data_IF_971985817255
#
_entry.id   IF_971985817255
#
_cell.length_a   1.000
_cell.length_b   1.000
_cell.length_c   1.000
_cell.angle_alpha   90.00
_cell.angle_beta   90.00
_cell.angle_gamma   90.00
#
_symmetry.space_group_name_H-M   'P 1'
#
loop_
_entity.id
_entity.type
_entity.pdbx_description
1 polymer ?
#
# COMPACT_ATOMS: atom_id res chain seq x y z
N UNK A 1 -2.95 -3.07 35.94
CA UNK A 1 -2.32 -3.47 34.62
C UNK A 1 -1.96 -5.20 34.62
N UNK A 2 -2.40 -5.60 33.81
CA UNK A 2 -2.28 -6.99 33.61
C UNK A 2 -0.62 -7.93 32.92
N UNK A 3 -0.32 -8.84 33.78
CA UNK A 3 0.82 -9.60 33.93
C UNK A 3 1.06 -10.68 32.21
N UNK A 4 2.55 -10.56 31.57
CA UNK A 4 2.80 -11.20 30.81
C UNK A 4 2.36 -12.36 30.66
N UNK A 5 1.32 -13.42 30.14
CA UNK A 5 1.17 -14.55 30.30
C UNK A 5 -0.58 -14.96 30.99
N UNK A 6 -0.87 -13.96 31.99
CA UNK A 6 -2.13 -14.11 32.55
C UNK A 6 -3.40 -14.09 31.36
N UNK A 7 -2.91 -13.65 30.19
CA UNK A 7 -4.43 -13.80 28.89
C UNK A 7 -4.06 -14.75 27.94
N UNK A 8 -4.62 -15.96 27.55
CA UNK A 8 -4.42 -17.13 26.87
C UNK A 8 -3.99 -16.46 25.82
N UNK A 9 -4.20 -15.42 25.18
CA UNK A 9 -3.71 -14.67 23.69
C UNK A 9 -2.10 -14.45 23.76
N UNK A 10 -1.59 -14.68 25.14
CA UNK A 10 -0.14 -13.79 24.84
C UNK A 10 0.67 -15.40 24.52
N UNK A 11 0.12 -16.59 24.39
CA UNK A 11 0.69 -17.55 24.13
C UNK A 11 0.14 -18.08 22.83
N UNK A 12 -0.43 -17.45 21.96
CA UNK A 12 -1.13 -18.16 20.95
C UNK A 12 0.52 -18.00 19.70
N UNK A 13 0.78 -17.88 19.14
CA UNK A 13 1.76 -18.99 18.15
C UNK A 13 1.66 -17.58 17.24
N UNK A 14 2.81 -17.16 16.90
CA UNK A 14 2.56 -15.83 16.07
C UNK A 14 3.32 -16.17 14.89
N UNK A 15 2.56 -15.51 13.99
CA UNK A 15 2.84 -16.05 12.15
C UNK A 15 3.58 -14.89 11.53
N UNK A 16 3.23 -13.66 11.98
CA UNK A 16 3.95 -12.45 11.21
C UNK A 16 4.10 -11.23 12.24
N UNK A 17 4.82 -10.04 11.77
CA UNK A 17 4.28 -9.07 12.27
C UNK A 17 4.63 -7.91 11.50
N UNK A 18 3.84 -6.87 11.68
CA UNK A 18 3.75 -5.66 10.89
C UNK A 18 3.54 -4.42 11.49
N UNK A 19 4.38 -3.50 11.12
CA UNK A 19 4.03 -2.16 11.43
C UNK A 19 2.61 -1.21 10.91
N UNK A 20 2.11 -0.84 12.25
CA UNK A 20 1.17 -0.09 11.79
C UNK A 20 0.82 1.52 12.55
N UNK A 21 0.82 2.54 11.51
CA UNK A 21 1.19 3.76 12.31
C UNK A 21 -0.28 4.28 12.50
N UNK A 22 -0.11 4.71 13.79
CA UNK A 22 -1.35 5.35 14.69
C UNK A 22 -1.40 7.04 14.90
N UNK A 23 -1.85 7.69 14.10
CA UNK A 23 -1.94 9.22 14.04
C UNK A 23 -2.15 9.70 15.23
N UNK A 24 -2.99 9.39 15.68
CA UNK A 24 -3.40 10.06 17.37
C UNK A 24 -2.28 9.94 18.36
N UNK A 25 -1.58 9.34 18.12
CA UNK A 25 -0.32 9.03 19.24
C UNK A 25 1.22 9.19 18.57
N UNK A 26 1.25 9.53 16.83
CA UNK A 26 2.25 9.71 16.59
C UNK A 26 3.64 8.61 16.62
N UNK A 27 3.07 7.52 16.69
CA UNK A 27 3.64 6.13 16.75
C UNK A 27 3.39 5.21 15.90
N UNK A 28 4.08 4.40 15.50
CA UNK A 28 4.40 2.92 15.01
C UNK A 28 4.04 2.06 16.15
N UNK A 29 2.86 1.25 15.38
CA UNK A 29 2.29 0.08 16.34
C UNK A 29 2.67 -1.13 15.76
N UNK A 30 3.39 -1.95 16.39
CA UNK A 30 3.49 -3.03 15.80
C UNK A 30 2.09 -3.94 16.19
N UNK A 31 1.70 -4.53 14.91
CA UNK A 31 0.50 -5.77 15.22
C UNK A 31 1.16 -7.46 14.71
N UNK A 32 0.42 -7.90 14.90
CA UNK A 32 0.58 -9.42 15.02
C UNK A 32 -0.37 -10.09 14.57
N UNK A 33 0.06 -11.21 13.72
CA UNK A 33 -0.90 -12.29 12.80
C UNK A 33 -0.78 -13.29 13.55
N UNK A 34 -1.77 -14.07 13.68
CA UNK A 34 -1.84 -14.95 14.82
C UNK A 34 -3.15 -16.23 13.76
N UNK A 35 -3.25 -17.24 14.18
CA UNK A 35 -4.05 -18.32 13.40
C UNK A 35 -5.49 -18.10 14.55
N UNK A 36 -6.58 -18.15 13.86
CA UNK A 36 -7.88 -18.15 14.49
C UNK A 36 -8.30 -19.65 14.75
N UNK A 37 -8.93 -19.97 16.00
CA UNK A 37 -9.79 -21.17 16.15
C UNK A 37 -10.32 -21.77 14.88
N UNK A 38 -10.90 -21.33 14.19
CA UNK A 38 -11.70 -22.27 12.37
C UNK A 38 -10.54 -21.86 11.44
N UNK A 39 -8.84 -21.68 12.28
CA UNK A 39 -7.98 -22.07 10.97
C UNK A 39 -7.60 -20.99 10.06
N UNK A 40 -8.36 -19.97 10.13
CA UNK A 40 -7.53 -18.38 9.74
C UNK A 40 -7.05 -17.72 10.39
N UNK A 41 -6.71 -16.67 9.89
CA UNK A 41 -5.41 -15.56 10.46
C UNK A 41 -6.00 -14.54 10.13
N UNK A 42 -5.60 -13.61 11.66
CA UNK A 42 -6.36 -12.55 11.59
C UNK A 42 -4.74 -11.43 12.42
N UNK A 43 -5.13 -10.23 12.06
CA UNK A 43 -3.89 -9.52 12.45
C UNK A 43 -4.79 -8.54 13.98
N UNK A 44 -3.55 -8.58 15.04
CA UNK A 44 -4.28 -7.94 15.98
C UNK A 44 -3.25 -7.00 17.02
N UNK A 45 -3.28 -6.20 17.89
CA UNK A 45 -1.79 -5.44 18.19
C UNK A 45 -1.14 -6.05 18.76
N UNK A 46 0.02 -6.14 18.93
CA UNK A 46 0.86 -6.89 19.56
C UNK A 46 1.37 -6.44 20.57
N UNK A 47 1.49 -7.00 21.68
CA UNK A 47 2.06 -7.26 22.78
C UNK A 47 3.34 -7.71 23.67
N UNK A 48 4.15 -7.13 23.95
CA UNK A 48 5.29 -7.75 24.69
C UNK A 48 5.57 -7.44 25.79
N UNK A 49 6.52 -8.40 27.23
CA UNK A 49 6.82 -8.72 28.16
C UNK A 49 7.56 -6.74 28.03
N UNK A 50 7.16 -6.22 29.67
CA UNK A 50 7.80 -5.26 30.11
C UNK A 50 9.22 -5.85 30.84
N UNK A 51 10.42 -5.23 31.32
CA UNK A 51 11.71 -6.01 31.86
C UNK A 51 10.69 -6.16 33.00
N UNK A 52 9.79 -5.67 33.97
CA UNK A 52 9.15 -6.16 35.31
C UNK A 52 8.30 -7.04 34.73
N UNK A 53 8.08 -7.19 33.43
CA UNK A 53 7.05 -8.37 33.20
C UNK A 53 5.57 -8.44 32.76
N UNK A 54 5.59 -6.74 32.89
CA UNK A 54 4.12 -6.32 32.96
C UNK A 54 3.74 -6.48 30.73
N UNK A 55 2.37 -6.66 30.59
CA UNK A 55 2.14 -6.46 29.20
C UNK A 55 2.05 -5.06 28.93
N UNK A 56 3.15 -5.10 27.93
CA UNK A 56 2.96 -3.61 27.64
C UNK A 56 2.79 -3.52 25.71
N UNK A 57 2.34 -2.57 25.19
CA UNK A 57 2.28 -2.46 23.58
C UNK A 57 3.97 -2.16 22.46
N UNK A 58 3.55 -2.86 21.79
CA UNK A 58 5.27 -2.55 20.80
C UNK A 58 4.86 -1.64 19.78
N UNK A 59 5.81 -0.42 20.20
CA UNK A 59 5.87 0.32 19.77
C UNK A 59 7.06 1.33 19.37
N UNK A 60 7.34 1.80 18.40
CA UNK A 60 8.55 2.41 17.35
C UNK A 60 8.17 4.14 17.18
N UNK A 61 9.11 4.47 17.75
CA UNK A 61 8.89 6.47 17.40
C UNK A 61 8.76 6.80 15.95
N UNK A 62 9.37 5.75 14.89
CA UNK A 62 9.68 6.24 13.58
C UNK A 62 9.49 4.73 12.69
N UNK A 63 9.14 5.22 11.66
CA UNK A 63 8.89 4.24 10.57
C UNK A 63 9.91 3.09 10.03
N UNK A 64 11.44 3.77 9.98
CA UNK A 64 12.36 3.40 10.01
C UNK A 64 12.85 1.86 11.16
N UNK A 65 12.35 2.34 12.51
CA UNK A 65 12.95 1.57 13.45
C UNK A 65 12.00 0.57 13.57
N UNK A 66 10.29 0.60 12.89
CA UNK A 66 9.60 -0.29 13.08
C UNK A 66 9.40 -1.30 12.03
N UNK A 67 9.75 -0.87 10.50
CA UNK A 67 10.25 -2.08 9.30
C UNK A 67 11.33 -2.81 10.15
N UNK A 68 12.49 -2.36 10.63
CA UNK A 68 13.53 -2.97 10.78
C UNK A 68 13.20 -3.93 11.69
N UNK A 69 12.25 -3.42 12.79
CA UNK A 69 11.47 -4.54 13.73
C UNK A 69 11.27 -5.81 13.02
N UNK A 70 10.12 -5.73 12.01
CA UNK A 70 9.34 -6.11 11.42
C UNK A 70 10.46 -7.41 10.37
N UNK A 71 11.28 -6.50 9.88
CA UNK A 71 12.45 -7.60 8.71
C UNK A 71 13.29 -8.02 10.03
N UNK A 72 13.76 -7.85 11.08
CA UNK A 72 14.51 -8.87 11.80
C UNK A 72 14.06 -9.89 12.31
N UNK A 73 12.28 -9.98 13.16
CA UNK A 73 11.84 -10.82 13.46
C UNK A 73 11.04 -11.96 12.81
N UNK A 74 10.59 -11.44 11.57
CA UNK A 74 9.45 -12.37 10.42
C UNK A 74 10.51 -13.56 9.73
N UNK A 75 11.70 -13.30 9.55
CA UNK A 75 12.56 -14.55 9.25
C UNK A 75 12.30 -15.69 9.99
N UNK A 76 12.29 -15.30 11.45
CA UNK A 76 12.54 -16.45 12.47
C UNK A 76 11.12 -16.71 12.95
N UNK A 77 10.09 -16.34 12.75
CA UNK A 77 8.82 -16.41 12.73
C UNK A 77 8.47 -17.40 11.51
N UNK A 78 8.31 -17.49 10.76
CA UNK A 78 8.44 -18.48 9.45
C UNK A 78 9.25 -19.22 9.37
N UNK A 79 10.49 -19.34 9.80
CA UNK A 79 11.26 -20.51 10.44
C UNK A 79 10.60 -21.52 11.70
N UNK A 80 9.86 -20.47 12.46
CA UNK A 80 9.60 -21.09 13.43
C UNK A 80 8.06 -22.04 13.36
N UNK A 81 7.56 -21.73 11.92
CA UNK A 81 6.40 -21.91 11.42
C UNK A 81 6.76 -23.24 10.41
N UNK A 82 7.67 -22.92 9.82
CA UNK A 82 8.44 -24.42 8.76
C UNK A 82 8.83 -25.45 9.80
N UNK A 83 9.25 -25.13 10.96
CA UNK A 83 9.43 -25.91 12.43
C UNK A 83 8.50 -26.65 12.63
N UNK A 84 7.09 -26.14 12.64
CA UNK A 84 6.39 -26.30 13.58
C UNK A 84 6.03 -28.24 13.21
N UNK A 85 5.40 -28.85 14.18
CA UNK A 85 5.03 -30.12 13.77
C UNK A 85 3.14 -30.24 13.52
N UNK A 86 2.77 -30.38 11.95
CA UNK A 86 1.59 -30.30 11.55
C UNK A 86 1.90 -31.14 10.58
N UNK A 87 0.16 -31.20 9.75
CA UNK A 87 0.38 -31.60 8.85
C UNK A 87 0.97 -30.64 7.50
N UNK A 88 1.16 -31.34 6.49
CA UNK A 88 2.11 -30.65 5.46
C UNK A 88 1.10 -29.89 4.71
N UNK A 89 -0.07 -30.60 4.24
CA UNK A 89 -1.30 -29.89 3.33
C UNK A 89 -1.72 -28.45 4.57
N UNK A 90 -2.03 -28.56 5.98
CA UNK A 90 -2.04 -27.66 6.53
C UNK A 90 -0.87 -26.41 6.93
N UNK A 91 0.26 -26.89 6.93
CA UNK A 91 1.48 -25.66 6.94
C UNK A 91 1.70 -25.48 5.59
N UNK A 92 1.56 -26.27 4.45
CA UNK A 92 1.45 -25.38 3.42
C UNK A 92 0.42 -24.41 3.27
N UNK A 93 -0.90 -23.96 3.46
CA UNK A 93 -1.89 -23.47 3.49
C UNK A 93 -1.64 -22.20 4.45
N UNK A 94 -0.81 -22.65 5.95
CA UNK A 94 -0.89 -21.60 6.63
C UNK A 94 -0.11 -20.58 5.83
N UNK A 95 1.72 -21.35 5.88
CA UNK A 95 2.28 -20.43 5.08
C UNK A 95 2.02 -19.45 3.73
N UNK A 96 0.89 -20.24 2.96
CA UNK A 96 0.05 -19.16 2.06
C UNK A 96 -0.48 -18.02 2.80
N UNK A 97 -1.21 -18.24 3.83
CA UNK A 97 -2.00 -17.22 4.34
C UNK A 97 -1.57 -16.24 5.19
N UNK A 98 -0.11 -16.52 5.68
CA UNK A 98 0.88 -15.62 5.68
C UNK A 98 1.31 -14.79 5.10
N UNK A 99 1.77 -15.55 3.64
CA UNK A 99 2.26 -14.85 2.84
C UNK A 99 1.63 -13.97 2.34
N UNK A 100 0.03 -14.19 1.95
CA UNK A 100 -0.77 -12.90 1.58
C UNK A 100 -1.19 -12.40 2.64
N UNK A 101 -1.50 -12.55 3.64
CA UNK A 101 -1.41 -11.14 4.53
C UNK A 101 -0.76 -10.46 4.53
N UNK A 102 0.78 -10.81 4.72
CA UNK A 102 1.56 -9.54 4.23
C UNK A 102 2.05 -8.67 3.41
N UNK A 103 1.83 -9.49 1.79
CA UNK A 103 1.73 -8.86 0.83
C UNK A 103 0.64 -8.10 0.55
N UNK A 104 -1.06 -8.00 1.23
CA UNK A 104 -1.35 -7.07 1.52
C UNK A 104 -1.54 -5.88 1.95
N UNK A 105 -0.81 -5.89 3.39
CA UNK A 105 -0.38 -5.28 3.77
C UNK A 105 0.48 -4.51 3.20
N UNK A 106 1.68 -4.82 2.71
CA UNK A 106 2.81 -3.97 1.91
C UNK A 106 2.13 -3.42 0.56
N UNK A 107 1.07 -4.24 -0.23
CA UNK A 107 0.62 -3.32 -1.36
C UNK A 107 -0.60 -2.41 -0.90
N UNK A 108 -1.25 -2.37 0.20
CA UNK A 108 -1.72 -1.41 0.71
C UNK A 108 -1.01 0.07 1.01
N UNK A 109 0.06 -0.48 2.09
CA UNK A 109 0.93 0.93 2.04
C UNK A 109 1.82 1.23 0.75
N UNK A 110 2.22 1.12 -0.05
CA UNK A 110 2.52 1.07 -1.50
C UNK A 110 1.53 1.97 -2.08
N UNK A 111 0.85 1.60 -2.41
CA UNK A 111 -0.56 2.26 -3.08
C UNK A 111 -0.61 3.28 -2.29
N UNK A 112 -0.86 3.66 -0.73
CA UNK A 112 -1.00 5.01 0.07
C UNK A 112 -0.14 5.77 -0.35
N UNK A 113 1.21 5.17 -0.14
CA UNK A 113 2.20 6.29 -0.24
C UNK A 113 2.28 6.70 -1.96
N UNK A 114 2.05 5.87 -2.67
CA UNK A 114 2.10 6.21 -3.79
C UNK A 114 1.17 7.76 -4.46
N UNK A 115 -0.53 6.95 -3.98
CA UNK A 115 -1.34 8.39 -4.00
C UNK A 115 -0.99 9.46 -3.06
N UNK A 116 -0.22 9.14 -2.15
CA UNK A 116 -0.03 10.54 -1.78
C UNK A 116 0.79 11.42 -1.93
N UNK A 117 2.24 10.60 -2.30
CA UNK A 117 3.31 11.20 -3.67
C UNK A 117 2.97 12.15 -4.59
N UNK A 118 1.71 11.45 -4.99
CA UNK A 118 0.85 11.98 -6.35
C UNK A 118 -0.01 13.30 -5.82
N UNK A 119 -0.59 13.27 -5.04
CA UNK A 119 -1.31 14.28 -4.51
C UNK A 119 -0.77 15.51 -4.47
N UNK A 120 0.68 15.30 -3.53
CA UNK A 120 1.46 16.47 -3.34
C UNK A 120 2.08 16.98 -5.08
N UNK A 121 2.70 16.31 -5.55
CA UNK A 121 2.91 16.76 -6.78
C UNK A 121 2.02 17.91 -7.79
N UNK A 122 0.71 16.99 -8.04
CA UNK A 122 -0.08 18.02 -8.64
C UNK A 122 -0.48 19.32 -7.88
N UNK A 123 -0.15 19.70 -6.68
CA UNK A 123 -0.12 20.66 -6.08
C UNK A 123 1.27 21.32 -5.77
N UNK A 124 2.09 20.78 -6.32
CA UNK A 124 3.65 21.29 -6.14
C UNK A 124 3.99 23.18 -6.86
N UNK A 125 3.01 23.47 -8.16
CA UNK A 125 2.59 25.01 -8.11
C UNK A 125 1.36 25.80 -7.72
N UNK A 126 0.73 24.90 -6.98
CA UNK A 126 -0.36 25.37 -5.86
C UNK A 126 0.40 26.73 -4.62
N UNK A 127 -0.18 27.56 -4.70
CA UNK A 127 0.32 28.80 -4.04
C UNK A 127 0.14 28.79 -2.50
N UNK A 128 1.16 28.74 -1.99
CA UNK A 128 1.03 28.34 -0.28
C UNK A 128 0.38 29.76 0.13
N UNK A 129 -0.63 29.52 1.38
CA UNK A 129 -0.69 30.70 1.98
C UNK A 129 0.02 31.35 3.12
N UNK A 130 0.38 32.24 2.78
CA UNK A 130 1.24 32.65 3.88
C UNK A 130 0.78 32.86 5.60
N UNK A 131 1.59 32.78 6.69
CA UNK A 131 0.91 32.80 7.86
C UNK A 131 0.43 33.35 8.43
N UNK A 132 0.42 34.53 8.37
CA UNK A 132 -1.04 35.84 8.51
C UNK A 132 -2.30 35.37 7.69
N UNK A 133 -1.86 35.18 6.60
CA UNK A 133 -3.52 35.39 6.26
C UNK A 133 -4.03 34.08 6.29
N UNK A 134 -3.80 32.84 6.91
CA UNK A 134 -4.75 31.89 7.49
C UNK A 134 -5.80 32.34 8.22
N UNK A 135 -6.96 32.20 7.50
CA UNK A 135 -8.16 32.82 8.19
C UNK A 135 -8.88 31.53 9.36
N UNK A 136 -8.56 31.66 10.57
CA UNK A 136 -8.95 30.90 11.56
C UNK A 136 -9.58 31.46 12.43
N UNK A 137 -10.58 30.18 13.07
CA UNK A 137 -11.47 31.00 14.31
C UNK A 137 -10.70 31.00 15.64
N UNK A 138 -11.13 32.23 16.33
CA UNK A 138 -10.28 32.73 17.17
C UNK A 138 -9.73 31.49 18.71
N UNK A 139 -10.60 30.91 18.42
CA UNK A 139 -10.02 29.51 19.64
C UNK A 139 -8.74 28.45 18.86
N UNK A 140 -8.40 28.43 17.48
CA UNK A 140 -8.03 27.74 16.90
C UNK A 140 -6.24 28.32 16.76
N UNK A 141 -6.18 29.64 17.23
CA UNK A 141 -4.96 30.52 17.10
C UNK A 141 -3.52 30.06 17.14
N UNK A 142 -3.85 29.70 18.97
CA UNK A 142 -2.56 28.77 19.12
C UNK A 142 -1.95 27.37 18.43
N UNK A 143 -2.62 27.04 17.26
CA UNK A 143 -2.01 26.13 16.34
C UNK A 143 -1.86 26.62 14.97
N UNK A 144 -1.89 28.03 14.79
CA UNK A 144 -1.67 28.86 13.50
C UNK A 144 -0.36 28.27 12.87
N UNK A 145 0.86 27.95 13.62
CA UNK A 145 2.29 28.08 13.35
C UNK A 145 2.14 26.46 13.08
N UNK A 146 1.72 25.19 13.56
CA UNK A 146 1.21 23.87 13.30
C UNK A 146 0.66 23.81 11.95
N UNK A 147 -0.70 24.77 11.77
CA UNK A 147 -1.44 24.31 10.43
C UNK A 147 -0.62 25.17 9.77
N UNK A 148 0.47 25.98 9.49
CA UNK A 148 1.01 26.52 8.38
C UNK A 148 1.85 26.27 8.00
N UNK A 149 2.43 24.66 8.82
CA UNK A 149 3.44 23.93 8.71
C UNK A 149 3.04 22.46 7.54
N UNK A 150 2.22 22.11 8.17
CA UNK A 150 1.07 21.75 7.66
C UNK A 150 0.37 22.08 6.15
N UNK A 151 0.38 22.84 5.74
CA UNK A 151 -0.32 23.22 4.34
C UNK A 151 0.95 24.18 3.40
N UNK A 152 2.71 24.16 3.87
CA UNK A 152 3.44 24.08 3.23
C UNK A 152 3.70 22.89 2.38
N UNK A 153 3.48 21.77 2.96
CA UNK A 153 3.97 20.43 2.10
C UNK A 153 1.90 19.83 1.65
N UNK A 154 1.30 20.73 2.15
CA UNK A 154 -0.32 19.68 1.32
C UNK A 154 -0.86 20.76 1.49
N UNK A 155 -0.80 22.06 0.76
CA UNK A 155 -1.71 23.69 0.44
C UNK A 155 -3.07 23.15 -0.13
N UNK A 156 -3.47 22.08 -0.24
CA UNK A 156 -5.01 21.88 -0.21
C UNK A 156 -5.90 21.13 0.33
N UNK A 157 -5.30 21.19 1.68
CA UNK A 157 -5.86 20.50 2.69
C UNK A 157 -7.12 20.89 3.35
N UNK A 158 -8.20 20.41 3.57
CA UNK A 158 -9.42 20.51 4.29
C UNK A 158 -9.74 19.75 5.46
N UNK A 159 -8.95 19.02 5.90
CA UNK A 159 -8.39 19.02 7.40
C UNK A 159 -7.48 18.44 7.69
N UNK A 160 -6.84 19.11 8.79
CA UNK A 160 -5.40 18.88 9.20
C UNK A 160 -5.42 18.76 10.91
N UNK A 161 -4.64 17.49 11.01
CA UNK A 161 -4.37 16.73 12.22
C UNK A 161 -3.46 17.69 13.03
N UNK A 162 -3.11 18.18 14.25
CA UNK A 162 -2.42 19.19 14.54
C UNK A 162 -1.92 18.60 16.62
N UNK A 163 -1.00 18.81 16.73
CA UNK A 163 -0.50 18.60 18.10
C UNK A 163 -1.03 20.02 19.03
N UNK A 164 -1.74 19.21 19.86
CA UNK A 164 -2.49 20.47 21.04
C UNK A 164 -1.97 20.46 22.01
N UNK A 165 -0.72 21.00 22.37
CA UNK A 165 0.39 21.16 23.97
C UNK A 165 -0.81 19.76 25.09
N UNK A 166 -0.36 18.75 24.62
CA UNK A 166 -0.94 17.37 25.21
C UNK A 166 -1.81 16.74 24.92
N UNK A 167 -2.82 16.68 23.56
CA UNK A 167 -3.85 16.53 23.43
C UNK A 167 -3.88 16.96 21.95
N UNK A 168 -4.10 16.25 21.13
CA UNK A 168 -4.36 16.39 19.05
C UNK A 168 -5.65 16.97 19.13
N UNK A 169 -5.16 17.72 17.76
CA UNK A 169 -6.88 18.33 17.75
C UNK A 169 -7.15 17.97 16.09
N UNK A 170 -8.22 18.18 15.55
CA UNK A 170 -8.26 18.13 14.32
C UNK A 170 -8.95 20.10 13.58
N UNK A 171 -8.86 20.58 12.66
CA UNK A 171 -9.43 21.49 12.18
C UNK A 171 -10.05 21.50 10.86
N UNK A 172 -10.92 22.07 10.42
CA UNK A 172 -11.79 21.87 9.19
C UNK A 172 -12.05 22.92 8.72
N UNK A 173 -11.31 23.13 7.35
CA UNK A 173 -11.91 24.14 6.59
C UNK A 173 -12.94 23.92 5.78
N UNK A 174 -13.86 25.30 6.44
CA UNK A 174 -15.47 25.72 5.84
C UNK A 174 -14.90 25.78 3.60
N UNK A 175 -15.99 26.38 3.02
CA UNK A 175 -16.32 26.77 1.87
C UNK A 175 -15.45 28.14 1.83
N UNK A 176 -15.11 28.81 2.85
CA UNK A 176 -14.97 30.63 3.01
C UNK A 176 -13.67 30.63 3.45
N UNK A 177 -12.74 29.36 3.37
CA UNK A 177 -11.31 29.40 3.39
C UNK A 177 -11.30 29.65 4.96
N UNK A 178 -12.28 29.40 5.85
CA UNK A 178 -12.22 29.71 7.51
C UNK A 178 -11.57 28.26 7.83
N UNK A 179 -11.08 27.96 9.13
CA UNK A 179 -10.46 27.19 9.56
C UNK A 179 -11.03 26.79 11.18
N UNK A 180 -12.10 26.21 11.52
CA UNK A 180 -12.35 25.90 12.52
C UNK A 180 -12.09 25.90 13.92
N UNK A 181 -13.11 25.88 15.13
CA UNK A 181 -12.33 25.74 16.41
C UNK A 181 -11.68 24.43 16.32
N UNK A 182 -10.57 24.00 17.36
CA UNK A 182 -9.96 23.33 17.66
C UNK A 182 -11.05 22.08 18.05
N UNK A 183 -11.52 20.65 17.16
CA UNK A 183 -11.68 19.68 18.09
C UNK A 183 -11.24 18.42 18.46
N UNK A 184 -11.12 18.29 19.54
CA UNK A 184 -10.22 17.32 20.16
C UNK A 184 -9.83 16.14 18.96
N UNK A 185 -9.05 15.49 19.02
CA UNK A 185 -8.84 14.45 17.89
C UNK A 185 -9.29 12.92 18.89
N UNK A 186 -10.12 12.17 18.34
CA UNK A 186 -9.95 10.29 18.54
C UNK A 186 -9.48 9.71 17.60
N UNK A 187 -8.91 8.37 17.35
CA UNK A 187 -8.29 7.29 16.65
C UNK A 187 -9.54 7.44 15.19
N UNK A 188 -10.76 7.65 15.13
CA UNK A 188 -11.10 7.91 13.70
C UNK A 188 -10.88 9.18 13.12
N UNK A 189 -10.89 10.46 13.62
CA UNK A 189 -10.82 11.76 13.64
C UNK A 189 -9.14 11.63 12.81
N UNK A 190 -8.10 11.30 13.44
CA UNK A 190 -6.94 10.71 13.46
C UNK A 190 -6.51 10.69 11.81
N UNK A 191 -7.15 9.27 12.13
CA UNK A 191 -7.03 8.26 10.60
C UNK A 191 -7.50 9.07 9.34
N UNK A 192 -9.17 9.64 9.67
CA UNK A 192 -9.50 10.50 8.46
C UNK A 192 -8.46 11.75 8.05
N UNK A 193 -8.00 12.71 9.08
CA UNK A 193 -7.17 13.16 8.84
C UNK A 193 -5.52 13.32 8.35
N UNK A 194 -5.00 12.08 8.40
CA UNK A 194 -4.44 11.20 7.14
C UNK A 194 -4.73 11.01 5.79
N UNK A 195 -6.01 10.92 6.09
CA UNK A 195 -6.26 10.10 4.32
C UNK A 195 -7.01 11.43 3.91
N UNK A 196 -7.17 12.59 4.60
CA UNK A 196 -7.47 13.72 3.66
C UNK A 196 -6.26 14.65 2.94
N UNK A 197 -4.79 14.21 3.60
CA UNK A 197 -3.63 14.42 2.82
C UNK A 197 -3.64 13.80 1.36
N UNK A 198 -4.08 12.99 1.19
CA UNK A 198 -4.37 11.88 0.06
C UNK A 198 -5.66 12.23 -0.46
N UNK A 199 -6.85 12.20 -0.21
CA UNK A 199 -8.19 12.55 -0.90
C UNK A 199 -8.08 14.06 -0.99
N UNK A 200 -7.89 15.08 -0.46
CA UNK A 200 -7.81 16.75 -0.95
C UNK A 200 -7.41 16.87 -1.91
N UNK A 201 -6.28 16.20 -1.96
CA UNK A 201 -5.26 16.41 -3.40
C UNK A 201 -5.99 16.06 -4.39
N UNK A 202 -6.87 15.00 -4.57
CA UNK A 202 -7.55 14.33 -5.70
C UNK A 202 -9.01 15.11 -5.88
N UNK A 203 -9.24 16.29 -4.92
CA UNK A 203 -10.17 16.73 -4.93
C UNK A 203 -11.60 15.86 -4.02
N UNK A 204 -11.13 14.85 -3.54
CA UNK A 204 -12.08 14.07 -2.55
C UNK A 204 -12.30 14.66 -1.09
N UNK A 205 -13.69 14.69 -0.53
CA UNK A 205 -13.85 15.18 0.75
C UNK A 205 -12.85 13.87 1.61
N UNK A 206 -13.15 14.20 3.02
CA UNK A 206 -12.21 13.77 3.52
C UNK A 206 -13.26 12.70 4.38
N UNK A 207 -14.07 12.76 4.49
CA UNK A 207 -15.30 11.75 5.17
C UNK A 207 -16.03 11.07 3.77
N UNK A 208 -15.81 10.94 2.49
CA UNK A 208 -16.33 10.28 1.90
C UNK A 208 -15.18 8.16 1.66
N UNK A 209 -16.41 7.45 1.71
CA UNK A 209 -15.45 5.81 1.67
C UNK A 209 -14.25 5.92 1.30
N UNK A 210 -13.30 6.25 2.11
CA UNK A 210 -11.62 5.68 1.86
C UNK A 210 -11.89 4.61 0.68
N UNK A 211 -12.65 3.60 0.89
CA UNK A 211 -12.24 2.66 -0.49
C UNK A 211 -12.85 2.99 -1.36
N UNK A 212 -13.93 3.68 -1.66
CA UNK A 212 -14.42 4.50 -3.08
C UNK A 212 -13.12 5.44 -3.56
N UNK A 213 -12.75 6.13 -2.77
CA UNK A 213 -12.04 7.08 -2.86
C UNK A 213 -10.84 6.26 -3.37
N UNK A 214 -10.26 5.26 -2.77
CA UNK A 214 -9.15 4.78 -3.38
C UNK A 214 -9.34 4.46 -4.76
N UNK A 215 -10.58 3.87 -5.14
CA UNK A 215 -10.89 3.14 -6.48
C UNK A 215 -11.40 4.75 -7.53
N UNK A 216 -11.78 5.72 -7.29
CA UNK A 216 -11.84 6.81 -8.12
C UNK A 216 -10.39 7.33 -8.34
N UNK A 217 -9.21 7.19 -7.06
CA UNK A 217 -7.94 7.92 -7.90
C UNK A 217 -7.30 6.88 -8.30
N UNK A 218 -7.35 5.68 -8.48
CA UNK A 218 -6.87 4.79 -9.45
C UNK A 218 -7.30 4.86 -10.91
N UNK A 219 -8.43 4.67 -10.83
CA UNK A 219 -9.44 5.47 -12.36
C UNK A 219 -8.43 6.35 -12.71
N UNK A 220 -8.54 7.58 -12.18
CA UNK A 220 -7.61 8.63 -12.29
C UNK A 220 -5.84 8.53 -13.05
N UNK A 221 -5.73 7.75 -12.17
CA UNK A 221 -3.99 7.30 -12.86
C UNK A 221 -3.49 6.66 -13.29
N UNK A 222 -4.96 5.75 -13.79
CA UNK A 222 -4.96 4.61 -15.09
C UNK A 222 -4.29 5.34 -16.24
N UNK A 223 -4.85 6.06 -16.74
CA UNK A 223 -4.93 6.99 -18.33
C UNK A 223 -3.58 7.43 -17.98
N UNK A 224 -2.67 7.77 -17.22
CA UNK A 224 -1.65 8.66 -17.45
C UNK A 224 -0.33 7.15 -18.02
N UNK A 225 -0.74 6.07 -16.98
CA UNK A 225 0.19 4.70 -17.46
C UNK A 225 0.65 4.99 -18.96
N UNK A 226 0.01 4.91 -20.03
CA UNK A 226 0.68 4.93 -20.73
C UNK A 226 1.63 6.28 -21.06
N UNK A 227 1.52 6.96 -20.63
CA UNK A 227 2.18 8.75 -20.04
C UNK A 227 3.52 8.43 -19.68
N UNK A 228 3.29 7.08 -18.88
CA UNK A 228 4.47 6.95 -17.86
C UNK A 228 5.36 6.52 -19.16
N UNK A 229 5.52 5.41 -20.44
CA UNK A 229 6.22 5.26 -20.96
C UNK A 229 6.80 6.63 -21.88
N UNK A 230 6.42 7.26 -21.67
CA UNK A 230 6.98 8.85 -22.30
C UNK A 230 8.16 9.57 -21.17
N UNK A 231 8.35 9.47 -20.43
CA UNK A 231 8.96 9.63 -19.14
C UNK A 231 10.23 8.80 -19.24
N UNK A 232 11.39 10.20 -19.76
CA UNK A 232 13.60 9.65 -19.86
C UNK A 232 13.14 8.86 -18.58
N UNK A 233 13.01 8.69 -16.97
CA UNK A 233 13.17 7.68 -16.57
C UNK A 233 12.73 6.25 -16.27
N UNK A 234 11.82 6.52 -17.20
CA UNK A 234 10.38 5.40 -17.51
C UNK A 234 11.57 4.40 -18.75
N UNK A 235 11.43 5.02 -19.76
CA UNK A 235 12.20 4.78 -20.94
C UNK A 235 13.53 4.09 -20.78
N UNK A 236 14.15 4.74 -19.62
CA UNK A 236 16.01 4.18 -19.00
C UNK A 236 15.86 2.71 -18.19
N UNK A 237 14.75 2.81 -17.49
CA UNK A 237 14.45 1.69 -16.60
C UNK A 237 13.91 0.26 -17.49
N UNK A 238 13.01 0.75 -18.72
CA UNK A 238 12.42 -0.53 -19.59
C UNK A 238 13.67 -0.66 -20.17
N UNK A 239 14.69 0.03 -20.96
CA UNK A 239 15.59 -0.53 -21.96
C UNK A 239 16.95 -0.76 -21.04
N UNK A 240 17.23 -0.69 -19.56
CA UNK A 240 18.04 -2.13 -19.07
C UNK A 240 17.24 -3.03 -18.75
N UNK A 241 16.15 -3.26 -17.77
CA UNK A 241 15.47 -4.20 -18.00
C UNK A 241 15.37 -5.01 -19.28
N UNK A 242 14.65 -4.50 -20.73
CA UNK A 242 14.68 -5.23 -21.62
C UNK A 242 16.43 -5.74 -22.09
N UNK A 243 17.29 -4.74 -21.67
CA UNK A 243 18.87 -5.94 -21.94
C UNK A 243 18.95 -6.85 -20.46
N UNK A 244 18.52 -7.02 -19.93
CA UNK A 244 18.24 -7.64 -19.28
C UNK A 244 17.55 -9.23 -19.44
N UNK A 245 16.72 -8.98 -20.36
CA UNK A 245 15.78 -10.17 -20.64
C UNK A 245 14.57 -9.94 -20.45
N UNK A 246 13.96 -9.07 -19.39
CA UNK A 246 13.11 -9.11 -18.82
C UNK A 246 12.32 -8.48 -20.22
N UNK A 247 10.67 -9.55 -20.07
CA UNK A 247 9.96 -8.84 -20.69
C UNK A 247 8.79 -8.48 -19.99
N UNK A 248 8.28 -8.55 -19.04
CA UNK A 248 6.92 -8.29 -18.19
C UNK A 248 7.62 -7.81 -16.66
N UNK A 249 7.62 -6.26 -16.58
CA UNK A 249 7.82 -5.87 -15.27
C UNK A 249 5.98 -5.12 -14.71
N UNK A 250 6.00 -5.64 -13.64
CA UNK A 250 5.10 -5.44 -12.60
C UNK A 250 5.38 -4.67 -11.54
N UNK A 251 4.17 -3.53 -11.34
CA UNK A 251 4.52 -2.55 -10.41
C UNK A 251 3.12 -1.92 -9.90
N UNK A 252 2.74 -2.15 -8.24
CA UNK A 252 2.07 -1.15 -7.96
C UNK A 252 0.32 -1.71 -8.83
N UNK A 253 0.15 -2.65 -9.44
CA UNK A 253 -0.62 -2.99 -10.07
C UNK A 253 -0.89 -2.46 -12.16
N UNK A 254 -0.28 -1.76 -12.16
CA UNK A 254 0.29 -1.54 -13.63
C UNK A 254 1.88 -2.41 -14.02
N UNK A 255 1.10 -2.71 -15.46
CA UNK A 255 2.20 -4.21 -16.05
C UNK A 255 2.41 -3.27 -17.40
N UNK A 256 4.26 -3.45 -17.16
CA UNK A 256 4.79 -3.19 -18.66
C UNK A 256 5.18 -4.14 -19.07
N UNK A 257 4.85 -4.57 -20.66
CA UNK A 257 4.29 -5.30 -21.41
C UNK A 257 5.47 -4.83 -22.34
N UNK A 258 6.45 -6.10 -22.72
CA UNK A 258 7.12 -5.79 -24.03
C UNK A 258 6.74 -7.47 -24.65
N UNK A 259 6.88 -7.59 -26.09
CA UNK A 259 6.44 -8.20 -27.14
C UNK A 259 7.83 -8.45 -28.07
N UNK A 260 8.83 -9.69 -27.73
CA UNK A 260 9.86 -9.70 -28.69
C UNK A 260 9.62 -9.54 -30.26
N UNK A 261 8.32 -10.31 -30.37
CA UNK A 261 7.54 -10.39 -31.77
C UNK A 261 6.77 -9.13 -32.60
N UNK A 262 6.58 -8.49 -31.21
CA UNK A 262 5.67 -6.97 -31.54
C UNK A 262 6.39 -5.39 -32.51
N UNK A 263 5.27 -5.58 -33.26
CA UNK A 263 5.68 -4.13 -33.58
C UNK A 263 5.72 -3.04 -33.04
N UNK A 264 4.89 -2.72 -31.95
CA UNK A 264 4.61 -1.66 -30.65
C UNK A 264 5.63 -2.31 -29.81
N UNK A 265 6.24 -1.25 -29.12
CA UNK A 265 7.82 -1.59 -28.06
C UNK A 265 7.27 -1.85 -26.80
N UNK A 266 7.53 -1.55 -25.83
CA UNK A 266 6.33 -1.41 -24.41
C UNK A 266 5.17 -1.03 -24.56
N UNK A 267 4.39 -1.85 -23.89
CA UNK A 267 3.13 -1.11 -23.89
C UNK A 267 2.72 -1.12 -22.05
N UNK A 268 1.65 -0.82 -21.51
CA UNK A 268 0.85 -1.09 -20.35
C UNK A 268 -0.24 -1.32 -20.27
N UNK A 269 0.04 -2.27 -19.73
CA UNK A 269 -1.14 -3.13 -19.16
C UNK A 269 -2.01 -2.61 -17.47
N UNK A 270 -3.18 -3.12 -17.25
CA UNK A 270 -3.18 -3.42 -15.64
C UNK A 270 -3.39 -4.72 -15.42
N UNK A 271 -3.14 -4.92 -14.32
CA UNK A 271 -3.44 -6.45 -13.11
C UNK A 271 -4.81 -5.87 -12.93
N UNK A 272 -5.91 -7.32 -13.12
CA UNK A 272 -7.39 -7.31 -12.81
C UNK A 272 -7.76 -7.57 -11.09
N UNK A 273 -6.59 -7.04 -10.57
CA UNK A 273 -6.25 -7.89 -8.99
C UNK A 273 -7.05 -6.70 -7.85
N UNK A 274 -8.21 -5.88 -8.53
CA UNK A 274 -9.22 -5.64 -7.70
C UNK A 274 -10.55 -6.22 -7.00
N UNK A 275 -9.92 -7.29 -8.18
CA UNK A 275 -10.92 -8.57 -7.47
C UNK A 275 -10.38 -9.74 -7.34
N UNK A 276 -9.64 -9.95 -6.25
CA UNK A 276 -9.55 -11.62 -5.48
C UNK A 276 -10.40 -12.04 -5.84
N UNK A 277 -10.20 -13.34 -6.94
CA UNK A 277 -10.88 -14.36 -6.72
C UNK A 277 -10.29 -15.20 -5.22
N UNK A 278 -11.33 -14.85 -4.48
CA UNK A 278 -11.01 -15.53 -3.00
C UNK A 278 -9.65 -16.68 -2.92
N UNK A 279 -8.64 -16.17 -2.01
CA UNK A 279 -7.48 -17.14 -1.78
C UNK A 279 -6.47 -17.46 -2.12
N UNK A 280 -6.54 -16.29 -3.54
CA UNK A 280 -5.09 -16.57 -4.01
C UNK A 280 -3.87 -15.71 -3.50
N UNK A 281 -2.49 -16.44 -4.08
CA UNK A 281 -1.51 -15.87 -3.41
C UNK A 281 -0.32 -15.65 -4.59
N UNK A 282 0.35 -14.52 -4.97
CA UNK A 282 1.20 -14.84 -6.32
C UNK A 282 2.25 -15.56 -6.40
N UNK A 283 2.37 -16.32 -7.10
CA UNK A 283 3.31 -17.05 -8.00
C UNK A 283 4.89 -16.35 -8.56
N UNK A 284 5.38 -15.94 -7.78
CA UNK A 284 6.66 -15.38 -8.39
C UNK A 284 7.54 -15.81 -9.59
N UNK A 285 7.78 -17.56 -9.25
CA UNK A 285 8.39 -18.02 -10.64
C UNK A 285 7.33 -18.66 -11.42
N UNK A 286 6.23 -18.00 -11.35
CA UNK A 286 5.09 -18.56 -12.47
C UNK A 286 5.78 -17.01 -13.84
N UNK A 287 4.73 -18.49 -14.89
CA UNK A 287 4.70 -17.15 -16.17
C UNK A 287 3.30 -16.91 -16.45
N UNK A 288 3.34 -16.18 -17.41
CA UNK A 288 1.69 -15.39 -18.08
C UNK A 288 1.81 -16.25 -19.43
N UNK A 289 1.15 -16.92 -19.74
CA UNK A 289 0.98 -17.48 -20.94
C UNK A 289 -0.14 -16.32 -21.88
N UNK A 290 0.44 -15.91 -22.52
CA UNK A 290 -0.70 -14.59 -23.04
C UNK A 290 -0.89 -15.25 -25.18
N UNK A 291 -2.20 -15.89 -24.42
CA UNK A 291 -3.06 -16.60 -26.05
C UNK A 291 -3.84 -15.44 -26.01
N UNK A 292 -3.95 -14.42 -25.80
CA UNK A 292 -4.71 -13.35 -26.35
C UNK A 292 -4.42 -11.61 -26.37
N UNK A 293 -4.95 -10.39 -27.19
CA UNK A 293 -4.19 -9.61 -26.96
C UNK A 293 -4.84 -8.82 -26.20
N UNK A 294 -5.45 -9.42 -24.84
CA UNK A 294 -6.22 -9.02 -23.81
C UNK A 294 -5.54 -7.50 -23.20
N UNK A 295 -6.37 -6.41 -22.73
CA UNK A 295 -5.76 -5.23 -21.88
C UNK A 295 -5.53 -5.36 -20.27
N UNK A 296 -5.98 -6.16 -19.42
CA UNK A 296 -5.50 -6.88 -18.50
C UNK A 296 -4.82 -7.65 -18.34
N UNK A 297 -3.98 -7.95 -17.31
CA UNK A 297 -3.16 -9.14 -17.16
C UNK A 297 -3.65 -10.00 -15.89
N UNK A 298 -3.49 -11.04 -15.61
CA UNK A 298 -3.82 -12.13 -14.37
C UNK A 298 -2.34 -12.80 -14.11
N UNK A 299 -1.53 -12.37 -13.17
CA UNK A 299 -0.41 -13.01 -12.66
C UNK A 299 -0.66 -13.81 -12.47
N UNK A 300 0.35 -14.94 -12.59
CA UNK A 300 0.66 -16.50 -11.98
C UNK A 300 0.47 -16.26 -10.91
N UNK A 301 -0.26 -17.46 -9.67
CA UNK A 301 -1.07 -17.47 -8.62
C UNK A 301 -1.16 -18.92 -8.00
N UNK A 302 -0.70 -18.94 -6.56
CA UNK A 302 -1.11 -20.47 -6.15
C UNK A 302 -2.69 -20.20 -5.42
N UNK A 303 -3.29 -21.53 -5.74
CA UNK A 303 -4.44 -21.15 -4.79
C UNK A 303 -4.32 -21.26 -3.53
N UNK A 304 -5.62 -21.42 -2.58
CA UNK A 304 -5.65 -22.01 -1.53
C UNK A 304 -5.22 -23.64 -1.22
N UNK A 305 -5.66 -24.44 -2.73
CA UNK A 305 -5.41 -25.95 -2.18
C UNK A 305 -3.84 -25.71 -2.35
N UNK A 306 -2.83 -24.94 -3.17
CA UNK A 306 -1.57 -24.85 -3.39
C UNK A 306 -1.25 -25.74 -4.81
N UNK A 307 -2.29 -25.76 -5.77
CA UNK A 307 -2.28 -25.64 -6.85
C UNK A 307 -1.65 -24.59 -7.62
N UNK A 308 -0.81 -24.37 -8.64
CA UNK A 308 -0.34 -23.62 -9.46
C UNK A 308 -0.51 -23.27 -10.70
N UNK A 309 -1.41 -21.66 -10.63
CA UNK A 309 -1.74 -21.17 -12.02
C UNK A 309 -0.82 -20.12 -12.39
N UNK A 310 -1.12 -20.48 -13.77
CA UNK A 310 -0.24 -19.84 -15.08
C UNK A 310 -1.17 -18.57 -14.99
N UNK A 311 -0.24 -17.20 -15.43
CA UNK A 311 -1.10 -16.10 -15.25
C UNK A 311 -1.69 -16.13 -16.93
N UNK A 312 -2.26 -15.03 -17.31
CA UNK A 312 -3.34 -15.14 -18.71
C UNK A 312 -3.12 -13.49 -18.91
N UNK A 313 -3.30 -13.37 -19.77
CA UNK A 313 -4.22 -11.65 -20.17
C UNK A 313 -5.55 -11.88 -20.62
N UNK A 314 -6.50 -10.94 -20.48
CA UNK A 314 -8.01 -10.76 -20.54
C UNK A 314 -8.41 -9.43 -20.43
N UNK A 315 -9.57 -9.34 -21.11
CA UNK A 315 -10.23 -8.05 -21.57
C UNK A 315 -10.75 -7.76 -20.26
N UNK A 316 -11.62 -6.64 -19.84
CA UNK A 316 -12.31 -6.04 -18.99
C UNK A 316 -13.57 -6.34 -18.67
N UNK A 317 -14.48 -6.35 -17.72
CA UNK A 317 -15.99 -6.33 -17.63
C UNK A 317 -16.41 -5.63 -18.59
N UNK A 318 -17.12 -5.69 -19.60
CA UNK A 318 -17.74 -4.76 -20.58
C UNK A 318 -16.90 -4.69 -22.03
N UNK A 319 -15.64 -4.94 -22.08
CA UNK A 319 -14.78 -5.18 -23.56
C UNK A 319 -14.97 -6.14 -24.39
N UNK A 320 -16.01 -7.34 -24.10
CA UNK A 320 -16.01 -8.17 -24.71
C UNK A 320 -14.43 -9.13 -24.93
N UNK A 321 -14.66 -10.35 -25.46
CA UNK A 321 -13.77 -11.43 -25.42
C UNK A 321 -12.35 -10.66 -26.21
N UNK A 322 -11.33 -10.66 -25.33
CA UNK A 322 -10.02 -10.66 -25.93
C UNK A 322 -9.68 -11.13 -27.18
N UNK A 323 -9.54 -10.15 -28.47
CA UNK A 323 -8.93 -11.03 -29.88
C UNK A 323 -8.06 -12.77 -29.26
N UNK A 324 -8.34 -13.18 -29.86
CA UNK A 324 -7.18 -14.63 -29.75
C UNK A 324 -5.97 -14.49 -30.27
N UNK A 325 -4.82 -15.33 -30.25
CA UNK A 325 -3.63 -14.95 -30.90
C UNK A 325 -3.51 -16.36 -31.33
N UNK A 326 -3.02 -16.72 -32.77
CA UNK A 326 -2.83 -17.18 -33.72
C UNK A 326 -1.79 -18.49 -32.40
N UNK A 327 -2.17 -19.70 -32.43
CA UNK A 327 -1.61 -20.62 -31.48
C UNK A 327 -0.04 -20.57 -31.41
N UNK A 328 0.59 -20.74 -32.56
CA UNK A 328 2.16 -20.41 -32.89
C UNK A 328 2.60 -19.51 -32.82
N UNK A 329 1.80 -18.12 -32.16
CA UNK A 329 1.87 -17.24 -31.60
C UNK A 329 1.91 -16.81 -30.24
N UNK A 330 1.77 -17.89 -29.24
CA UNK A 330 1.64 -17.86 -28.01
C UNK A 330 2.68 -17.78 -27.15
N UNK A 331 2.81 -16.71 -26.33
CA UNK A 331 4.49 -16.40 -26.01
C UNK A 331 4.23 -16.32 -24.20
N UNK A 332 4.96 -17.36 -23.90
CA UNK A 332 5.47 -17.78 -22.29
C UNK A 332 5.95 -16.38 -21.76
N UNK A 333 6.07 -16.05 -20.90
CA UNK A 333 6.80 -14.62 -20.37
C UNK A 333 6.76 -14.66 -18.99
N UNK A 334 8.27 -14.68 -18.70
CA UNK A 334 8.54 -14.65 -16.92
C UNK A 334 8.40 -13.07 -16.33
N UNK A 335 7.66 -12.87 -15.65
CA UNK A 335 7.40 -11.76 -14.79
C UNK A 335 8.41 -11.11 -13.57
N UNK A 336 9.03 -9.89 -13.72
CA UNK A 336 9.69 -9.11 -12.62
C UNK A 336 8.69 -8.48 -11.86
N UNK A 337 8.39 -8.85 -10.61
CA UNK A 337 7.87 -7.62 -9.96
C UNK A 337 9.08 -7.04 -9.41
N UNK A 338 9.20 -5.52 -9.18
CA UNK A 338 9.15 -4.74 -8.90
C UNK A 338 9.16 -3.91 -7.71
N UNK A 339 10.05 -3.94 -6.68
CA UNK A 339 10.09 -3.66 -4.87
C UNK A 339 10.38 -2.44 -5.11
N UNK A 340 10.07 -1.25 -3.89
CA UNK A 340 10.17 -0.24 -3.63
C UNK A 340 10.30 1.15 -4.28
N UNK A 341 11.49 1.73 -4.32
CA UNK A 341 11.73 3.01 -4.52
C UNK A 341 11.62 3.25 -6.08
N UNK A 342 11.85 2.33 -6.79
CA UNK A 342 11.55 2.16 -8.33
C UNK A 342 10.44 3.44 -8.89
N UNK A 343 9.08 3.54 -8.07
CA UNK A 343 7.85 4.30 -7.93
C UNK A 343 8.19 5.66 -8.14
N UNK A 344 9.27 6.08 -7.36
CA UNK A 344 9.68 7.15 -6.68
C UNK A 344 10.39 7.68 -8.07
N UNK A 345 10.98 6.72 -8.05
CA UNK A 345 11.81 7.44 -9.47
C UNK A 345 11.43 7.59 -10.93
N UNK A 346 9.51 6.70 -10.48
CA UNK A 346 8.80 6.90 -11.79
C UNK A 346 8.29 8.67 -12.21
N UNK A 347 7.82 9.02 -10.84
CA UNK A 347 7.12 10.06 -10.95
C UNK A 347 8.25 11.51 -10.80
N UNK A 348 9.43 11.58 -10.49
CA UNK A 348 10.20 12.13 -10.76
C UNK A 348 11.40 12.51 -10.27
N UNK A 349 11.72 11.68 -8.81
CA UNK A 349 12.89 11.83 -8.00
C UNK A 349 13.74 10.43 -8.13
N UNK A 350 14.47 10.77 -9.18
CA UNK A 350 15.96 9.99 -9.13
C UNK A 350 16.86 9.62 -7.93
N UNK A 351 16.69 8.42 -6.86
CA UNK A 351 17.53 8.21 -5.51
C UNK A 351 18.96 8.36 -6.11
N UNK A 352 19.89 9.91 -6.92
CA UNK A 352 21.01 9.81 -6.99
C UNK A 352 20.87 10.97 -7.60
N UNK A 353 21.28 11.93 -6.32
CA UNK A 353 22.11 12.89 -6.07
C UNK A 353 23.25 13.55 -4.96
#
# INVERSE_FOLDING_TARGET
MIKWGDSRRDHDPILAIWPSYRPLHERWFMVELVETEDGGVRWRDRRIPSEEGWVRMDVHPDREAAVSAAEALNPSLAAALAARQMDATEKTSLTLKVRKALQSRQRLADEEALMLSEAIRRHADTPRIPIDQIKLHTEAEPYREALAQELQTYPYLWMALLDGRGRQVVLYRNADDVWSKPYPAGEKSAEKAMRARIANGFKFHHDQHWGQVKAKIRAELLPRANQLLQLASVQRLLAEALARGEHVLVSNGIVFWYEPDGQLGWTVKATTSDKGEDGSTLWREGTILSTNHGRLVVLPYVKESGEQVRGHTKNGPGDGRAKPRHPDHFVEIPFRELKGDLMIGLFGELPYE
#
